data_IF_446005786805
#
_entry.id   IF_446005786805
#
_cell.length_a   1.000
_cell.length_b   1.000
_cell.length_c   1.000
_cell.angle_alpha   90.00
_cell.angle_beta   90.00
_cell.angle_gamma   90.00
#
_symmetry.space_group_name_H-M   'P 1'
#
loop_
_entity.id
_entity.type
_entity.pdbx_description
1 polymer ?
#
# COMPACT_ATOMS: atom_id res chain seq x y z
N UNK A 1 -4.80 14.33 -30.96
CA UNK A 1 -5.81 14.28 -30.06
C UNK A 1 -5.00 12.21 -28.69
N UNK A 2 -4.95 12.82 -27.78
CA UNK A 2 -4.02 12.50 -26.83
C UNK A 2 -4.73 10.89 -26.41
N UNK A 3 -4.76 9.72 -26.23
CA UNK A 3 -5.23 8.77 -25.82
C UNK A 3 -5.73 8.80 -24.38
N UNK A 4 -6.94 8.61 -24.13
CA UNK A 4 -7.57 8.75 -23.04
C UNK A 4 -7.16 8.09 -22.20
N UNK A 5 -6.57 8.24 -20.74
CA UNK A 5 -6.13 7.51 -19.58
C UNK A 5 -7.15 6.52 -19.10
N UNK A 6 -6.82 5.49 -18.95
CA UNK A 6 -7.67 4.23 -18.98
C UNK A 6 -8.60 4.58 -18.04
N UNK A 7 -9.67 4.39 -17.61
CA UNK A 7 -10.96 4.31 -16.60
C UNK A 7 -10.34 3.39 -15.19
N UNK A 8 -10.18 3.84 -14.33
CA UNK A 8 -10.16 3.25 -13.70
C UNK A 8 -11.37 2.66 -12.11
N UNK A 9 -11.56 1.73 -12.61
CA UNK A 9 -13.40 1.05 -12.20
C UNK A 9 -12.95 -0.71 -11.59
N UNK A 10 -12.98 -1.48 -10.40
CA UNK A 10 -14.25 -1.53 -9.60
C UNK A 10 -14.07 -2.31 -9.05
N UNK A 11 -14.15 -2.23 -7.83
CA UNK A 11 -15.25 -2.50 -6.50
C UNK A 11 -14.97 -1.59 -5.19
N UNK A 12 -15.85 -0.65 -5.78
CA UNK A 12 -16.00 0.17 -4.70
C UNK A 12 -17.35 -0.06 -4.27
N UNK A 13 -17.89 -0.48 -3.38
CA UNK A 13 -19.19 -0.36 -2.66
C UNK A 13 -19.77 1.11 -2.52
N UNK A 14 -20.61 1.31 -3.18
CA UNK A 14 -21.00 2.35 -3.94
C UNK A 14 -21.40 3.64 -3.05
N UNK A 15 -21.07 3.59 -1.76
CA UNK A 15 -21.78 4.88 -0.74
C UNK A 15 -20.84 5.58 -0.16
N UNK A 16 -19.67 5.77 -0.70
CA UNK A 16 -18.48 6.37 0.33
C UNK A 16 -17.65 7.16 -0.22
N UNK A 17 -17.95 8.48 -0.61
CA UNK A 17 -16.99 9.36 -1.77
C UNK A 17 -15.63 9.88 -1.09
N UNK A 18 -15.54 9.68 0.58
CA UNK A 18 -14.75 9.96 1.29
C UNK A 18 -13.79 9.19 1.50
N UNK A 19 -14.03 7.64 1.64
CA UNK A 19 -13.55 6.33 1.26
C UNK A 19 -11.93 6.73 0.07
N UNK A 20 -12.53 6.91 -0.89
CA UNK A 20 -12.01 7.44 -2.31
C UNK A 20 -10.81 8.48 -1.91
N UNK A 21 -11.26 10.09 -1.34
CA UNK A 21 -10.38 10.30 -1.24
C UNK A 21 -9.40 9.88 -0.73
N UNK A 22 -9.89 9.64 0.82
CA UNK A 22 -8.99 8.90 2.01
C UNK A 22 -7.79 8.29 1.44
N UNK A 23 -8.45 6.84 0.84
CA UNK A 23 -7.71 5.84 -0.26
C UNK A 23 -6.44 6.73 -1.38
N UNK A 24 -6.73 7.73 -2.24
CA UNK A 24 -5.72 8.62 -2.72
C UNK A 24 -5.45 9.33 -1.85
N UNK A 25 -5.04 10.16 -0.72
CA UNK A 25 -4.31 10.67 0.13
C UNK A 25 -3.80 9.62 0.91
N UNK A 26 -3.88 8.30 1.07
CA UNK A 26 -3.13 7.38 1.82
C UNK A 26 -2.14 7.01 0.99
N UNK A 27 -2.34 6.62 -0.17
CA UNK A 27 -1.58 6.04 -1.31
C UNK A 27 -0.39 7.14 -1.54
N UNK A 28 -0.85 8.78 -2.20
CA UNK A 28 -0.10 9.84 -2.29
C UNK A 28 1.00 9.89 -0.91
N UNK A 29 0.44 9.96 0.89
CA UNK A 29 1.25 10.12 1.51
C UNK A 29 2.40 8.83 1.84
N UNK A 30 2.18 7.60 1.55
CA UNK A 30 3.05 6.43 1.56
C UNK A 30 4.15 6.87 0.68
N UNK A 31 3.46 7.18 -0.94
CA UNK A 31 4.97 7.30 -1.78
C UNK A 31 5.99 8.38 -1.01
N UNK A 32 5.29 9.27 -0.73
CA UNK A 32 6.53 10.43 -0.10
C UNK A 32 6.81 10.03 0.98
N UNK A 33 6.21 8.88 2.07
CA UNK A 33 7.11 8.64 3.09
C UNK A 33 8.35 7.43 3.09
N UNK A 34 7.61 7.10 1.30
CA UNK A 34 8.55 5.47 0.57
C UNK A 34 10.02 6.84 -0.05
N UNK A 35 9.77 7.37 -0.55
CA UNK A 35 10.46 8.91 -0.80
C UNK A 35 11.70 9.02 -0.18
N UNK A 36 10.68 9.69 1.53
CA UNK A 36 12.53 9.96 2.15
C UNK A 36 12.73 8.72 2.54
N UNK A 37 12.28 7.64 2.96
CA UNK A 37 12.88 6.18 3.58
C UNK A 37 14.23 6.11 2.57
N UNK A 38 13.91 6.03 1.39
CA UNK A 38 14.95 5.69 0.01
C UNK A 38 15.75 6.83 -0.46
N UNK A 39 17.29 6.58 -0.15
CA UNK A 39 17.40 7.71 -0.37
C UNK A 39 17.39 8.01 -2.06
N UNK A 40 17.69 9.44 -2.37
CA UNK A 40 17.45 9.80 -4.06
C UNK A 40 17.64 9.10 -5.35
N UNK A 41 16.76 8.43 -6.09
CA UNK A 41 17.05 7.95 -7.37
C UNK A 41 17.28 9.19 -8.00
N UNK A 42 18.21 8.75 -9.01
CA UNK A 42 18.56 10.32 -10.52
C UNK A 42 17.27 10.85 -10.58
N UNK A 43 17.39 12.32 -10.97
CA UNK A 43 16.63 13.35 -11.11
C UNK A 43 16.15 12.66 -12.39
N UNK A 44 14.81 12.64 -12.37
CA UNK A 44 13.93 11.70 -13.56
C UNK A 44 13.08 10.61 -12.73
N UNK A 45 14.47 10.00 -11.90
CA UNK A 45 13.84 8.29 -11.72
C UNK A 45 12.80 8.15 -10.67
N UNK A 46 11.90 7.97 -10.11
CA UNK A 46 11.24 7.36 -9.18
C UNK A 46 11.74 7.15 -7.64
N UNK A 47 11.61 7.30 -6.95
CA UNK A 47 12.44 6.67 -5.60
C UNK A 47 12.58 5.02 -5.47
N UNK A 48 13.50 4.49 -4.89
CA UNK A 48 13.38 2.72 -5.10
C UNK A 48 12.21 2.17 -4.33
N UNK A 49 11.73 2.82 -3.37
CA UNK A 49 10.67 2.88 -2.29
C UNK A 49 9.01 2.69 -3.20
N UNK A 50 9.47 3.97 -4.21
CA UNK A 50 8.43 4.10 -4.62
C UNK A 50 8.24 3.11 -6.14
N UNK A 51 8.83 2.84 -6.84
CA UNK A 51 8.98 1.86 -7.50
C UNK A 51 8.61 0.73 -7.22
N UNK A 52 8.45 -0.20 -5.89
CA UNK A 52 8.52 -1.03 -5.54
C UNK A 52 7.18 -0.58 -5.00
N UNK A 53 6.89 0.24 -4.69
CA UNK A 53 4.95 0.76 -4.25
C UNK A 53 4.30 0.54 -5.66
N UNK A 54 4.46 0.83 -6.62
CA UNK A 54 4.33 0.89 -7.55
C UNK A 54 3.99 -0.25 -8.62
N UNK A 55 5.49 -1.11 -8.09
CA UNK A 55 4.86 -2.44 -9.20
C UNK A 55 4.34 -3.39 -8.64
N UNK A 56 3.99 -3.26 -6.98
CA UNK A 56 3.37 -4.16 -6.19
C UNK A 56 2.96 -4.09 -5.21
N UNK A 57 2.21 -3.30 -4.98
CA UNK A 57 0.79 -2.66 -4.74
C UNK A 57 -0.63 -2.14 -5.06
N UNK A 58 -1.50 -3.46 -5.46
CA UNK A 58 -1.99 -2.85 -6.35
C UNK A 58 -3.02 -2.35 -6.32
N UNK A 59 -4.09 -2.75 -5.18
CA UNK A 59 -4.91 -1.86 -4.67
C UNK A 59 -5.08 -1.54 -3.55
N UNK A 60 -5.73 -0.60 -2.48
CA UNK A 60 -5.54 -0.71 -1.55
C UNK A 60 -7.52 -0.51 -0.92
N UNK A 61 -8.16 -0.94 -0.06
CA UNK A 61 -9.47 -1.34 0.22
C UNK A 61 -9.44 -0.49 1.77
N UNK A 62 -10.58 0.06 2.33
CA UNK A 62 -10.70 0.68 3.58
C UNK A 62 -11.63 -0.32 3.80
N UNK A 63 -11.73 -1.62 4.80
CA UNK A 63 -12.80 -1.94 5.55
C UNK A 63 -13.38 -1.89 6.67
N UNK A 64 -13.72 -1.05 7.26
CA UNK A 64 -14.79 -0.56 8.45
C UNK A 64 -13.49 -0.42 9.69
N UNK A 65 -12.20 0.14 9.44
CA UNK A 65 -10.98 0.22 9.84
C UNK A 65 -10.05 -0.28 10.02
N UNK A 66 -10.22 -1.04 9.47
CA UNK A 66 -8.76 -2.13 8.69
C UNK A 66 -8.40 -1.42 7.05
N UNK A 67 -7.55 -1.38 6.68
CA UNK A 67 -6.53 -1.20 5.64
C UNK A 67 -6.28 -2.66 4.98
N UNK A 68 -6.62 -3.34 3.80
CA UNK A 68 -6.15 -3.86 3.24
C UNK A 68 -5.39 -3.55 2.32
N UNK A 69 -3.94 -4.04 1.75
CA UNK A 69 -3.04 -3.97 0.50
C UNK A 69 -2.92 -5.05 0.21
N UNK A 70 -3.46 -5.36 -1.38
CA UNK A 70 -3.27 -6.05 -2.06
C UNK A 70 -2.33 -6.06 -2.50
N UNK A 71 -1.39 -6.89 -2.58
CA UNK A 71 0.22 -6.85 -2.99
C UNK A 71 0.32 -7.87 -4.06
N UNK A 72 1.38 -8.19 -4.97
CA UNK A 72 1.74 -9.38 -5.62
C UNK A 72 2.85 -10.42 -4.51
N UNK A 73 2.82 -11.06 -5.14
CA UNK A 73 3.81 -12.14 -5.04
C UNK A 73 4.66 -11.79 -4.29
N UNK A 74 5.65 -11.41 -5.34
CA UNK A 74 6.66 -10.73 -5.06
C UNK A 74 7.03 -10.16 -4.13
N UNK A 75 6.31 -9.40 -3.34
CA UNK A 75 6.44 -8.25 -2.28
C UNK A 75 6.55 -9.25 -1.06
N UNK A 76 5.35 -10.26 -0.97
CA UNK A 76 4.81 -10.85 0.07
C UNK A 76 6.04 -11.94 0.13
N UNK A 77 7.08 -12.17 -0.69
CA UNK A 77 8.44 -12.65 -0.39
C UNK A 77 9.36 -12.11 -0.33
N UNK A 78 9.41 -10.44 -0.35
CA UNK A 78 10.44 -9.30 0.24
C UNK A 78 10.75 -9.01 1.18
N UNK A 79 11.91 -8.42 1.80
CA UNK A 79 11.94 -7.61 2.69
C UNK A 79 11.69 -6.56 2.74
N UNK A 80 10.96 -6.10 1.57
CA UNK A 80 10.36 -4.93 1.12
C UNK A 80 8.79 -5.19 1.97
N UNK A 81 8.22 -5.72 2.18
CA UNK A 81 6.92 -6.16 2.88
C UNK A 81 6.79 -5.33 4.34
N UNK A 82 8.18 -5.43 4.52
CA UNK A 82 8.02 -4.72 6.25
C UNK A 82 8.28 -2.99 5.80
N UNK A 83 8.76 -2.87 5.18
CA UNK A 83 9.04 -1.51 4.74
C UNK A 83 7.81 -0.51 4.65
N UNK A 84 7.06 -1.21 3.80
CA UNK A 84 5.91 -0.90 2.86
C UNK A 84 4.76 -0.96 4.13
N UNK A 85 4.75 -1.81 4.76
CA UNK A 85 3.89 -1.91 5.74
C UNK A 85 4.39 -1.17 6.94
N UNK A 86 5.55 -0.49 7.11
CA UNK A 86 5.29 0.16 8.09
C UNK A 86 5.03 1.80 7.53
N UNK A 87 5.53 1.93 6.40
CA UNK A 87 5.42 3.25 5.57
C UNK A 87 3.60 3.15 5.76
N UNK A 88 2.72 2.22 5.02
CA UNK A 88 1.12 2.01 5.61
C UNK A 88 0.68 2.37 6.48
N UNK A 89 1.50 1.88 7.48
CA UNK A 89 1.35 2.02 8.69
C UNK A 89 0.94 3.64 9.42
N UNK A 90 1.93 4.09 9.42
CA UNK A 90 2.87 5.62 9.50
C UNK A 90 1.64 6.68 8.54
N UNK A 91 1.70 6.69 7.28
CA UNK A 91 0.32 7.06 6.72
C UNK A 91 -1.20 6.89 7.41
N UNK A 92 -1.39 5.84 7.98
CA UNK A 92 -2.66 5.71 8.30
C UNK A 92 -3.00 5.83 9.58
N UNK A 93 -1.81 5.71 10.62
CA UNK A 93 -1.42 6.15 11.94
C UNK A 93 -2.23 7.49 12.75
N UNK A 94 -2.39 8.49 11.70
CA UNK A 94 -2.63 9.80 11.82
C UNK A 94 -4.14 9.59 11.99
N UNK A 95 -4.84 8.63 11.55
CA UNK A 95 -6.59 8.89 11.61
C UNK A 95 -7.47 7.97 12.43
N UNK A 96 -6.85 6.67 13.45
CA UNK A 96 -7.45 6.38 14.15
C UNK A 96 -7.56 4.58 13.17
N UNK A 97 -6.83 4.28 14.51
CA UNK A 97 -7.06 2.69 14.79
C UNK A 97 -8.05 1.46 13.57
N UNK A 98 -7.42 0.14 12.81
CA UNK A 98 -6.97 -0.58 13.59
C UNK A 98 -6.77 -1.67 12.63
N UNK A 99 -5.57 -2.04 12.54
CA UNK A 99 -5.11 -3.10 11.52
C UNK A 99 -4.83 -2.81 9.84
N UNK A 100 -3.28 -2.93 9.67
CA UNK A 100 -3.22 -3.23 8.39
C UNK A 100 -2.88 -4.76 7.62
N UNK A 101 -3.58 -5.16 6.81
CA UNK A 101 -3.19 -6.82 6.27
C UNK A 101 -3.05 -6.57 4.75
N UNK A 102 -2.12 -7.54 4.40
CA UNK A 102 -1.49 -7.29 3.71
C UNK A 102 -2.32 -8.53 2.60
N UNK A 103 -2.45 -8.29 1.90
CA UNK A 103 -3.25 -9.76 0.60
C UNK A 103 -2.53 -9.79 -0.32
N UNK A 104 -1.90 -10.82 -0.89
CA UNK A 104 -1.24 -11.56 -1.55
C UNK A 104 -1.92 -12.68 -2.65
N UNK A 105 -2.65 -12.60 -3.71
CA UNK A 105 -3.20 -13.37 -3.95
C UNK A 105 -4.61 -13.43 -3.29
N UNK A 106 -4.84 -12.31 -2.96
CA UNK A 106 -6.42 -12.52 -2.35
C UNK A 106 -6.48 -13.65 -0.93
N UNK A 107 -5.30 -13.97 -0.54
CA UNK A 107 -4.56 -14.80 0.93
C UNK A 107 -4.15 -13.79 1.85
N UNK A 108 -4.76 -13.54 2.71
CA UNK A 108 -4.27 -12.88 4.10
C UNK A 108 -2.66 -13.14 4.46
N UNK A 109 -1.87 -12.37 4.68
CA UNK A 109 -0.37 -12.65 5.17
C UNK A 109 -0.22 -11.70 6.68
N UNK A 110 -0.21 -12.74 7.27
CA UNK A 110 0.03 -12.11 9.01
C UNK A 110 1.38 -11.36 8.95
N UNK A 111 0.46 -10.50 9.75
CA UNK A 111 1.34 -8.98 9.90
C UNK A 111 1.33 -9.10 11.25
N UNK A 112 2.65 -8.21 11.88
CA UNK A 112 3.87 -8.31 10.91
C UNK A 112 4.41 -9.58 11.12
N UNK A 113 5.21 -9.88 10.36
CA UNK A 113 6.00 -10.94 9.94
C UNK A 113 6.83 -12.30 10.77
N UNK A 114 7.15 -11.14 12.04
CA UNK A 114 7.54 -11.49 13.18
C UNK A 114 7.05 -12.45 14.03
N UNK A 115 5.28 -12.69 13.87
CA UNK A 115 4.62 -13.77 14.54
C UNK A 115 4.67 -15.23 13.79
N UNK A 116 5.03 -14.82 12.20
CA UNK A 116 5.38 -16.19 11.26
C UNK A 116 6.45 -17.02 11.43
N UNK A 117 7.83 -15.39 11.97
CA UNK A 117 9.33 -16.16 11.63
C UNK A 117 9.79 -16.79 12.70
N UNK A 118 8.59 -16.46 13.80
CA UNK A 118 8.75 -17.19 15.14
C UNK A 118 8.14 -18.45 15.93
N UNK A 119 7.15 -19.07 14.50
CA UNK A 119 6.87 -20.03 14.53
C UNK A 119 7.99 -21.52 14.75
N UNK A 120 8.42 -22.42 15.58
CA UNK A 120 9.67 -23.00 15.25
C UNK A 120 9.80 -23.94 14.60
#
# INVERSE_FOLDING_TARGET
MIPAEPDYTAYNAVEEPWRIVRLIRTDGRVRELLRILTSESPVGEGSEGERIWAAHVIRLHDERGRLEAHCSAALGASGWLAVIGLALARAWDGEDEREVVFLVEDEPIPWPLDQILMEP
#
